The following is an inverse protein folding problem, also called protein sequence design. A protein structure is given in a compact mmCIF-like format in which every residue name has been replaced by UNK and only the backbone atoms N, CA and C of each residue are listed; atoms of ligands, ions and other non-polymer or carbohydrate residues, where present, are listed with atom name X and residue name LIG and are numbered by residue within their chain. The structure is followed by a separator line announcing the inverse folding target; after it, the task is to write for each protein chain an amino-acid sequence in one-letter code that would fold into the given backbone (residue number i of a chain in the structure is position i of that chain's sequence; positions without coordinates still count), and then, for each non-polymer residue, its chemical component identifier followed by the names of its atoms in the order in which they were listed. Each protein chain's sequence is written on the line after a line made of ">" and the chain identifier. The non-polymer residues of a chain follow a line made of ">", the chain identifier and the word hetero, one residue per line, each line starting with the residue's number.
data_IF_469377369098
#
_entry.id   IF_469377369098
#
_cell.length_a   1.000
_cell.length_b   1.000
_cell.length_c   1.000
_cell.angle_alpha   90.00
_cell.angle_beta   90.00
_cell.angle_gamma   90.00
#
_symmetry.space_group_name_H-M   'P 1'
#
loop_
_entity.id
_entity.type
_entity.pdbx_description
1 polymer ?
#
# COMPACT_ATOMS: atom_id res chain seq x y z
N UNK A 1 35.03 -1.27 -9.85
CA UNK A 1 33.82 -1.11 -9.53
C UNK A 1 32.56 -0.68 -9.36
N UNK A 2 31.21 -0.38 -10.57
CA UNK A 2 30.31 0.32 -10.61
C UNK A 2 29.84 -0.03 -9.52
N UNK A 3 29.32 0.77 -8.73
CA UNK A 3 28.20 0.56 -7.95
C UNK A 3 26.64 0.63 -8.49
N UNK A 4 26.05 -0.47 -8.42
CA UNK A 4 24.93 -0.63 -8.94
C UNK A 4 23.91 0.53 -8.14
N UNK A 5 23.16 1.34 -8.89
CA UNK A 5 22.52 1.93 -8.55
C UNK A 5 20.86 1.82 -8.48
N UNK A 6 20.77 1.79 -6.72
CA UNK A 6 19.54 0.84 -6.09
C UNK A 6 18.58 1.66 -6.59
N UNK A 7 17.64 1.42 -7.52
CA UNK A 7 16.76 1.82 -8.22
C UNK A 7 15.42 1.89 -7.48
N UNK A 8 15.67 2.58 -6.06
CA UNK A 8 14.79 2.67 -5.27
C UNK A 8 13.02 3.40 -6.37
N UNK A 9 12.22 2.91 -5.95
CA UNK A 9 10.78 3.16 -6.41
C UNK A 9 9.81 3.35 -5.85
N UNK A 10 9.04 4.28 -5.88
CA UNK A 10 8.17 4.53 -5.39
C UNK A 10 6.66 4.69 -5.57
N UNK A 11 5.82 4.34 -4.63
CA UNK A 11 4.42 3.71 -4.93
C UNK A 11 3.65 4.66 -4.71
N UNK A 12 2.88 5.39 -5.18
CA UNK A 12 1.97 6.38 -5.12
C UNK A 12 -0.02 5.99 -5.66
N UNK A 13 -0.56 6.16 -4.87
CA UNK A 13 -2.05 5.01 -4.02
C UNK A 13 -3.50 6.81 -3.60
N UNK A 14 -3.78 7.08 -4.59
CA UNK A 14 -4.81 7.96 -3.88
C UNK A 14 -6.26 7.01 -3.88
N UNK A 15 -6.49 7.46 -2.38
CA UNK A 15 -8.07 6.81 -1.81
C UNK A 15 -8.53 8.29 -1.43
N UNK A 16 -10.24 8.10 -1.76
CA UNK A 16 -11.02 8.87 -1.14
C UNK A 16 -11.70 8.39 0.27
N UNK A 17 -11.77 9.66 1.18
CA UNK A 17 -12.67 9.20 1.84
C UNK A 17 -14.36 9.49 1.70
N UNK A 18 -15.05 8.76 2.41
CA UNK A 18 -16.43 8.49 2.33
C UNK A 18 -17.09 9.34 3.62
N UNK A 19 -16.39 9.13 4.16
CA UNK A 19 -17.04 9.74 5.82
C UNK A 19 -17.08 10.96 6.66
N UNK A 20 -15.98 11.43 5.94
CA UNK A 20 -15.50 12.76 7.14
C UNK A 20 -14.49 12.47 7.25
N UNK A 21 -13.93 13.68 8.25
CA UNK A 21 -12.93 13.71 9.64
C UNK A 21 -12.52 12.73 10.20
N UNK A 22 -11.91 11.90 10.00
CA UNK A 22 -11.95 9.92 10.63
C UNK A 22 -10.40 10.46 10.50
N UNK A 23 -10.14 9.36 11.84
CA UNK A 23 -9.08 8.40 12.53
C UNK A 23 -8.55 7.11 11.92
N UNK A 24 -7.76 6.52 11.02
CA UNK A 24 -7.98 5.38 10.61
C UNK A 24 -6.19 4.63 10.79
N UNK A 25 -6.58 3.29 10.15
CA UNK A 25 -5.43 2.63 10.26
C UNK A 25 -5.12 2.36 8.96
N UNK A 26 -3.92 2.62 8.39
CA UNK A 26 -3.66 2.38 7.24
C UNK A 26 -2.96 0.79 6.94
N UNK A 27 -3.83 -0.05 5.78
CA UNK A 27 -3.35 -1.38 5.19
C UNK A 27 -2.77 -1.60 3.97
N UNK A 28 -2.09 -2.03 3.75
CA UNK A 28 -1.07 -2.19 2.82
C UNK A 28 -1.04 -3.73 2.48
N UNK A 29 -1.31 -4.17 0.90
CA UNK A 29 -0.66 -5.50 0.61
C UNK A 29 -0.43 -5.06 -0.70
N UNK A 30 0.71 -6.42 -1.41
CA UNK A 30 0.93 -5.98 -3.00
C UNK A 30 0.30 -7.68 -3.57
N UNK A 31 -0.66 -7.63 -4.31
CA UNK A 31 -1.03 -9.09 -5.24
C UNK A 31 0.03 -9.13 -6.11
N UNK A 32 0.89 -10.51 -6.21
CA UNK A 32 1.85 -10.95 -6.64
C UNK A 32 1.04 -11.50 -8.54
N UNK A 33 2.21 -11.72 -9.05
CA UNK A 33 1.86 -12.19 -10.64
C UNK A 33 0.97 -13.73 -10.27
N UNK A 34 1.42 -14.40 -9.59
CA UNK A 34 0.79 -16.08 -9.32
C UNK A 34 -0.28 -15.71 -8.79
N UNK A 35 -0.77 -14.50 -8.18
CA UNK A 35 -2.33 -14.01 -7.31
C UNK A 35 -1.95 -14.43 -5.55
N UNK A 36 -0.84 -14.64 -5.76
CA UNK A 36 -0.77 -14.61 -3.95
C UNK A 36 -0.45 -12.86 -3.79
N UNK A 37 -1.12 -13.13 -2.54
CA UNK A 37 -1.11 -11.52 -1.72
C UNK A 37 -0.25 -11.81 -0.02
N UNK A 38 -0.28 -10.50 0.16
CA UNK A 38 0.76 -10.46 0.86
C UNK A 38 0.90 -8.83 1.70
N UNK A 39 0.69 -8.82 3.08
CA UNK A 39 0.56 -7.55 3.38
C UNK A 39 2.07 -7.01 3.99
N UNK A 40 1.96 -5.58 4.04
CA UNK A 40 3.57 -5.02 4.46
C UNK A 40 3.02 -4.23 5.52
N UNK A 41 4.32 -4.25 5.72
CA UNK A 41 5.89 -3.85 5.56
C UNK A 41 6.65 -5.57 6.04
N UNK A 42 5.30 -6.09 6.60
CA UNK A 42 6.05 -7.65 7.01
C UNK A 42 6.51 -8.58 6.03
N UNK A 43 5.15 -8.46 4.23
CA UNK A 43 5.33 -9.64 3.95
C UNK A 43 4.59 -10.83 4.07
N UNK A 44 3.54 -10.68 5.02
CA UNK A 44 2.78 -11.85 5.57
C UNK A 44 1.46 -12.05 5.07
N UNK A 45 1.03 -12.87 4.89
CA UNK A 45 -0.39 -13.20 5.19
C UNK A 45 -1.36 -12.10 6.06
N UNK A 46 -0.85 -12.38 7.05
CA UNK A 46 -1.87 -11.59 7.64
C UNK A 46 -1.73 -10.82 7.68
N UNK A 47 -3.38 -9.88 7.97
CA UNK A 47 -3.32 -8.24 8.17
C UNK A 47 -2.26 -7.73 9.03
N UNK A 48 -1.36 -6.79 8.56
CA UNK A 48 -0.58 -5.75 9.18
C UNK A 48 -1.08 -4.34 8.55
N UNK A 49 -1.07 -3.53 9.36
CA UNK A 49 -1.05 -2.06 9.18
C UNK A 49 -0.09 -1.56 9.50
N UNK A 50 0.05 -1.04 7.80
CA UNK A 50 1.19 -0.40 7.96
C UNK A 50 1.54 1.54 8.68
N UNK A 51 0.40 2.13 9.02
CA UNK A 51 0.51 3.03 9.99
C UNK A 51 -0.71 3.10 10.63
N UNK A 52 -0.62 4.13 11.77
CA UNK A 52 -1.44 4.26 13.19
C UNK A 52 -1.98 5.72 13.16
N UNK A 53 -3.56 5.66 13.18
CA UNK A 53 -3.89 7.10 13.79
C UNK A 53 -3.73 7.80 12.45
N UNK A 54 -3.95 7.68 10.79
CA UNK A 54 -3.60 8.80 9.98
C UNK A 54 -4.85 9.49 9.99
N UNK A 55 -4.77 10.74 10.02
CA UNK A 55 -5.63 11.44 10.08
C UNK A 55 -6.58 11.22 8.23
N UNK A 56 -7.65 11.75 8.21
CA UNK A 56 -8.12 11.27 6.86
C UNK A 56 -9.34 12.27 6.62
N UNK A 57 -9.04 13.24 5.90
CA UNK A 57 -9.99 14.87 6.03
C UNK A 57 -10.73 14.15 4.87
N UNK A 58 -12.10 14.89 4.73
CA UNK A 58 -12.92 14.27 3.97
C UNK A 58 -12.58 15.00 2.23
N UNK A 59 -11.80 15.14 1.93
CA UNK A 59 -10.81 15.71 0.46
C UNK A 59 -9.90 15.10 0.28
N UNK A 60 -8.76 14.18 1.33
CA UNK A 60 -7.85 13.76 1.33
C UNK A 60 -7.12 12.80 0.15
N UNK A 61 -6.69 13.73 -0.72
CA UNK A 61 -5.89 12.79 -1.97
C UNK A 61 -5.02 12.41 -1.22
N UNK A 62 -4.31 11.20 -0.70
CA UNK A 62 -3.00 10.84 -0.44
C UNK A 62 -2.06 10.47 -1.45
N UNK A 63 -1.79 11.82 -2.03
CA UNK A 63 -0.75 12.04 -3.34
C UNK A 63 0.51 11.27 -2.97
N UNK A 64 1.45 10.47 -3.24
CA UNK A 64 2.93 10.39 -2.88
C UNK A 64 3.18 9.85 -1.26
N UNK A 65 2.40 9.00 -0.74
CA UNK A 65 2.56 8.22 -0.03
C UNK A 65 3.70 7.21 -0.06
N UNK A 66 4.85 7.02 -0.09
CA UNK A 66 5.88 6.02 -0.09
C UNK A 66 5.62 4.35 0.50
N UNK A 67 4.95 4.17 -0.03
CA UNK A 67 3.80 2.71 0.40
C UNK A 67 4.60 1.69 0.74
N UNK A 68 5.32 1.77 -0.33
CA UNK A 68 7.48 0.32 -0.44
C UNK A 68 8.29 0.81 -1.18
N UNK A 69 9.59 0.13 -0.70
CA UNK A 69 10.67 0.76 -1.47
C UNK A 69 11.81 -1.33 -1.42
N UNK A 70 12.28 -1.36 -2.05
CA UNK A 70 12.76 -2.66 -2.52
C UNK A 70 13.80 -2.41 -3.38
N UNK A 71 14.52 -3.45 -3.34
CA UNK A 71 15.40 -3.37 -4.84
C UNK A 71 15.14 -4.41 -5.36
N UNK A 72 14.62 -3.95 -6.63
CA UNK A 72 14.45 -4.46 -7.66
C UNK A 72 14.92 -5.59 -8.28
N UNK A 73 16.24 -5.88 -8.19
CA UNK A 73 16.96 -6.91 -8.40
C UNK A 73 16.36 -8.02 -8.04
N UNK A 74 15.74 -8.30 -6.41
CA UNK A 74 15.46 -9.34 -6.14
C UNK A 74 14.04 -9.70 -6.02
N UNK A 75 12.99 -8.79 -7.30
CA UNK A 75 11.62 -8.78 -7.31
C UNK A 75 11.93 -9.99 -8.52
N UNK A 76 11.03 -10.67 -8.71
CA UNK A 76 10.63 -11.86 -9.75
C UNK A 76 9.94 -10.87 -10.56
N UNK A 77 10.27 -11.38 -11.89
CA UNK A 77 9.62 -10.32 -13.38
C UNK A 77 8.00 -10.49 -13.02
N UNK A 78 6.90 -9.86 -13.54
CA UNK A 78 5.99 -10.07 -13.96
C UNK A 78 5.06 -8.45 -13.32
N UNK A 79 3.46 -8.90 -13.19
CA UNK A 79 2.46 -7.72 -12.68
C UNK A 79 2.51 -7.81 -11.02
N UNK A 80 2.41 -6.88 -10.59
CA UNK A 80 2.49 -6.81 -9.24
C UNK A 80 1.33 -5.63 -9.13
N UNK A 81 0.71 -6.08 -8.14
CA UNK A 81 -0.54 -5.25 -8.16
C UNK A 81 -0.87 -4.40 -6.53
N UNK A 82 -0.74 -2.93 -5.94
CA UNK A 82 -0.73 -3.08 -4.69
C UNK A 82 -1.95 -1.89 -4.55
N UNK A 83 -2.78 -2.55 -2.84
CA UNK A 83 -3.89 -1.98 -2.76
C UNK A 83 -3.57 -1.16 -1.42
N UNK A 84 -4.38 -0.57 -1.06
CA UNK A 84 -4.39 -0.20 0.06
C UNK A 84 -6.03 0.43 0.69
N UNK A 85 -5.80 0.16 1.80
CA UNK A 85 -7.28 0.58 2.17
C UNK A 85 -7.10 1.15 3.81
N UNK A 86 -7.98 1.89 4.28
CA UNK A 86 -7.86 3.06 5.45
C UNK A 86 -9.39 2.10 6.23
N UNK A 87 -8.52 1.89 7.71
CA UNK A 87 -9.52 0.57 8.04
C UNK A 87 -9.95 1.49 9.57
N UNK A 88 -11.20 1.57 10.10
CA UNK A 88 -11.82 1.66 11.57
C UNK A 88 -10.71 1.44 12.40
N UNK A 89 -10.11 2.19 13.21
CA UNK A 89 -9.19 1.76 14.64
C UNK A 89 -9.97 0.83 15.45
N UNK A 90 -11.01 1.07 15.43
CA UNK A 90 -11.77 -0.17 16.48
C UNK A 90 -13.00 -1.42 15.68
N UNK A 91 -12.36 -1.37 14.54
CA UNK A 91 -12.79 -2.56 13.64
C UNK A 91 -11.92 -2.79 12.35
N UNK A 92 -11.69 -3.58 12.10
CA UNK A 92 -11.26 -4.30 10.95
C UNK A 92 -11.97 -4.63 10.18
N UNK A 93 -13.36 -4.84 10.07
CA UNK A 93 -14.28 -4.94 9.21
C UNK A 93 -15.23 -3.39 8.44
N UNK A 94 -14.66 -2.85 9.03
CA UNK A 94 -15.63 -1.52 8.65
C UNK A 94 -14.37 -0.43 8.02
N UNK A 95 -13.98 -0.27 6.27
CA UNK A 95 -13.49 0.11 6.10
C UNK A 95 -13.82 1.53 6.01
N UNK A 96 -13.27 2.77 5.90
CA UNK A 96 -13.59 4.28 5.78
C UNK A 96 -12.99 4.18 4.40
N UNK A 97 -12.21 4.14 3.80
CA UNK A 97 -12.26 4.42 2.10
C UNK A 97 -12.20 3.06 1.52
N UNK A 98 -12.71 3.69 0.04
CA UNK A 98 -12.07 2.80 -1.26
C UNK A 98 -10.74 2.54 -1.26
N UNK A 99 -10.52 0.95 -1.53
CA UNK A 99 -10.00 0.31 -1.84
C UNK A 99 -8.61 1.13 -3.00
N UNK A 100 -7.63 1.90 -2.45
CA UNK A 100 -7.05 2.28 -3.95
C UNK A 100 -5.71 1.48 -4.20
N UNK A 101 -5.45 1.20 -5.64
CA UNK A 101 -4.64 0.65 -6.46
C UNK A 101 -3.96 0.77 -7.43
N UNK A 102 -2.91 0.59 -7.64
CA UNK A 102 -1.44 0.87 -8.40
C UNK A 102 -1.02 -0.57 -9.03
N UNK A 103 -0.92 -0.09 -10.60
CA UNK A 103 -0.16 -1.44 -10.81
C UNK A 103 1.53 -1.31 -10.99
N UNK A 104 2.33 -2.08 -10.70
CA UNK A 104 3.61 -2.28 -11.47
C UNK A 104 3.64 -3.42 -12.54
N UNK A 105 4.87 -2.78 -13.16
CA UNK A 105 5.48 -4.44 -13.87
C UNK A 105 7.34 -4.27 -13.60
N UNK A 106 7.50 -5.31 -13.55
CA UNK A 106 8.82 -5.96 -12.99
C UNK A 106 9.07 -6.61 -14.70
N UNK A 107 10.09 -6.09 -15.18
CA UNK A 107 10.97 -7.12 -16.53
C UNK A 107 12.14 -7.77 -16.16
#
# INVERSE_FOLDING_TARGET
>A
MVAKELKRQQICAACKNQVGDVWGDVYLWVECPDGSYYFLPTLSQDPQRLARKVHFAEALRLEDIPVFSCDVTSVPPGRYTFKMIIMNRNSTSEPLSNIASCEWQFE
#
